data_IF_948372767695
#
_entry.id   IF_948372767695
#
_cell.length_a   1.000
_cell.length_b   1.000
_cell.length_c   1.000
_cell.angle_alpha   90.00
_cell.angle_beta   90.00
_cell.angle_gamma   90.00
#
_symmetry.space_group_name_H-M   'P 1'
#
loop_
_entity.id
_entity.type
_entity.pdbx_description
1 polymer ?
#
# COMPACT_ATOMS: atom_id res chain seq x y z
N UNK A 1 -21.29 -16.94 -2.97
CA UNK A 1 -19.94 -15.68 -3.58
C UNK A 1 -19.11 -16.50 -2.39
N UNK A 2 -17.65 -16.94 -3.53
CA UNK A 2 -16.66 -17.70 -2.61
C UNK A 2 -15.62 -16.48 -2.46
N UNK A 3 -15.26 -16.73 -1.11
CA UNK A 3 -14.02 -15.61 -0.55
C UNK A 3 -13.07 -16.64 -0.79
N UNK A 4 -11.97 -15.46 -1.34
CA UNK A 4 -10.60 -16.39 -1.70
C UNK A 4 -9.51 -15.55 -1.14
N UNK A 5 -8.62 -15.65 -0.74
CA UNK A 5 -7.13 -15.05 -0.19
C UNK A 5 -6.01 -15.17 -1.57
N UNK A 6 -5.73 -14.06 -1.76
CA UNK A 6 -4.61 -13.81 -2.51
C UNK A 6 -3.08 -13.30 -2.20
N UNK A 7 -1.77 -13.45 -2.74
CA UNK A 7 -1.14 -13.24 -2.42
C UNK A 7 -0.28 -12.91 -3.27
N UNK A 8 0.41 -11.19 -3.90
CA UNK A 8 0.91 -10.74 -5.16
C UNK A 8 2.40 -10.87 -4.09
N UNK A 9 3.59 -11.88 -4.97
CA UNK A 9 4.66 -11.43 -4.91
C UNK A 9 5.82 -11.40 -5.80
N UNK A 10 6.77 -10.42 -5.43
CA UNK A 10 7.34 -9.97 -6.23
C UNK A 10 9.18 -10.50 -5.78
N UNK A 11 10.57 -9.82 -6.36
CA UNK A 11 11.50 -9.63 -5.48
C UNK A 11 11.66 -9.55 -4.10
N UNK A 12 11.44 -8.26 -3.95
CA UNK A 12 11.55 -7.24 -3.27
C UNK A 12 10.44 -6.36 -2.67
N UNK A 13 9.36 -6.98 -3.16
CA UNK A 13 7.72 -6.28 -2.50
C UNK A 13 7.58 -4.29 -2.50
N UNK A 14 8.34 -4.09 -3.54
CA UNK A 14 8.61 -2.48 -3.60
C UNK A 14 7.82 -1.38 -4.46
N UNK A 15 7.81 -2.62 -5.79
CA UNK A 15 7.28 -2.28 -6.84
C UNK A 15 5.90 -2.79 -7.44
N UNK A 16 6.20 -3.97 -8.19
CA UNK A 16 4.81 -4.65 -8.82
C UNK A 16 4.12 -5.16 -7.61
N UNK A 17 4.61 -6.26 -6.85
CA UNK A 17 3.34 -6.64 -6.03
C UNK A 17 2.27 -5.88 -4.78
N UNK A 18 3.00 -4.65 -4.55
CA UNK A 18 2.14 -3.29 -3.67
C UNK A 18 1.67 -2.69 -4.43
N UNK A 19 1.61 -2.81 -6.07
CA UNK A 19 0.88 -1.89 -7.23
C UNK A 19 -0.08 -2.90 -7.98
N UNK A 20 -0.10 -4.29 -7.46
CA UNK A 20 -0.83 -5.35 -8.12
C UNK A 20 -1.79 -5.62 -7.11
N UNK A 21 -1.35 -5.80 -6.09
CA UNK A 21 -2.61 -5.51 -4.83
C UNK A 21 -3.54 -4.46 -4.62
N UNK A 22 -2.92 -3.01 -4.32
CA UNK A 22 -4.47 -2.15 -4.93
C UNK A 22 -4.69 -1.87 -6.38
N UNK A 23 -4.01 -2.40 -7.01
CA UNK A 23 -5.06 -2.25 -8.34
C UNK A 23 -6.32 -3.42 -8.12
N UNK A 24 -5.55 -4.82 -7.53
CA UNK A 24 -7.11 -5.87 -6.94
C UNK A 24 -7.97 -5.46 -6.25
N UNK A 25 -7.42 -4.61 -5.12
CA UNK A 25 -8.40 -4.13 -4.19
C UNK A 25 -9.48 -3.06 -4.59
N UNK A 26 -8.75 -2.40 -5.90
CA UNK A 26 -9.74 -1.27 -6.51
C UNK A 26 -10.72 -2.01 -7.55
N UNK A 27 -10.34 -3.11 -7.70
CA UNK A 27 -11.25 -3.82 -9.29
C UNK A 27 -12.31 -4.55 -8.42
N UNK A 28 -11.88 -5.22 -6.82
CA UNK A 28 -13.10 -5.93 -6.59
C UNK A 28 -14.13 -4.91 -5.69
N UNK A 29 -13.94 -3.99 -5.64
CA UNK A 29 -14.99 -2.62 -5.33
C UNK A 29 -15.80 -2.30 -6.17
N UNK A 30 -15.38 -2.24 -7.49
CA UNK A 30 -16.00 -2.69 -8.27
C UNK A 30 -16.69 -3.62 -9.13
N UNK A 31 -16.27 -4.90 -8.96
CA UNK A 31 -17.09 -6.01 -9.15
C UNK A 31 -17.62 -6.47 -7.72
N UNK A 32 -17.93 -5.85 -6.81
CA UNK A 32 -18.43 -6.45 -5.76
C UNK A 32 -17.82 -7.71 -5.14
N UNK A 33 -16.44 -8.00 -5.25
CA UNK A 33 -16.08 -9.56 -5.28
C UNK A 33 -15.66 -9.29 -3.47
N UNK A 34 -15.59 -10.07 -2.74
CA UNK A 34 -14.98 -9.79 -1.49
C UNK A 34 -13.93 -11.35 -0.91
N UNK A 35 -12.63 -10.64 -1.63
CA UNK A 35 -11.59 -11.45 -1.33
C UNK A 35 -10.84 -10.60 -0.37
N UNK A 36 -9.58 -11.62 0.38
CA UNK A 36 -8.96 -10.95 0.88
C UNK A 36 -7.47 -10.89 0.02
N UNK A 37 -6.37 -9.39 0.09
CA UNK A 37 -5.56 -9.56 -1.06
C UNK A 37 -4.22 -8.99 0.08
N UNK A 38 -3.14 -8.97 -0.18
CA UNK A 38 -1.84 -8.60 0.28
C UNK A 38 -0.61 -9.03 -0.32
N UNK A 39 0.34 -8.31 -0.34
CA UNK A 39 1.60 -8.24 -0.79
C UNK A 39 2.49 -8.63 -0.17
N UNK A 40 4.20 -9.12 -0.41
CA UNK A 40 4.83 -10.30 0.02
C UNK A 40 6.29 -10.06 -0.59
N UNK A 41 7.29 -10.41 -0.25
CA UNK A 41 8.90 -10.36 -0.91
C UNK A 41 9.45 -11.58 -0.67
N UNK A 42 10.38 -11.98 -1.59
CA UNK A 42 10.63 -13.14 -1.57
C UNK A 42 12.41 -12.72 -0.58
N UNK A 43 12.83 -11.24 -0.65
CA UNK A 43 14.06 -10.49 0.11
C UNK A 43 13.45 -9.43 0.67
N UNK A 44 14.18 -9.43 1.98
CA UNK A 44 13.93 -8.52 3.06
C UNK A 44 14.43 -7.12 2.66
N UNK A 45 14.95 -6.75 1.29
CA UNK A 45 15.96 -5.67 1.17
C UNK A 45 14.78 -4.09 1.32
N UNK A 46 13.29 -3.84 1.44
CA UNK A 46 12.81 -3.07 2.18
C UNK A 46 12.15 -3.24 2.88
N UNK A 47 11.62 -4.77 3.42
CA UNK A 47 10.89 -5.13 5.01
C UNK A 47 10.39 -3.34 6.12
N UNK A 48 9.36 -3.66 5.99
CA UNK A 48 9.20 -2.06 6.78
C UNK A 48 9.12 -0.90 6.69
N UNK A 49 9.50 -1.02 5.05
CA UNK A 49 9.49 0.63 4.11
C UNK A 49 8.11 0.54 3.62
N UNK A 50 7.84 2.08 3.02
CA UNK A 50 6.31 1.75 2.43
C UNK A 50 6.98 1.35 0.51
N UNK A 51 6.20 1.47 0.02
CA UNK A 51 6.27 0.82 -1.94
C UNK A 51 7.31 2.22 -2.22
N UNK A 52 8.09 1.60 -2.90
CA UNK A 52 8.53 2.75 -4.01
C UNK A 52 7.74 4.04 -4.36
N UNK A 53 8.86 5.20 -4.56
CA UNK A 53 7.88 6.41 -4.85
C UNK A 53 7.35 6.92 -6.20
N UNK A 54 8.06 6.13 -7.18
CA UNK A 54 7.00 6.10 -8.35
C UNK A 54 6.02 5.12 -8.32
N UNK A 55 5.96 4.05 -7.58
CA UNK A 55 4.54 3.33 -7.74
C UNK A 55 3.78 3.69 -6.98
N UNK A 56 3.86 4.33 -5.86
CA UNK A 56 3.23 5.40 -4.91
C UNK A 56 2.51 6.74 -6.03
N UNK A 57 3.77 7.22 -6.93
CA UNK A 57 3.17 8.41 -7.88
C UNK A 57 1.84 7.77 -8.47
N UNK A 58 2.43 6.56 -9.42
CA UNK A 58 1.31 5.70 -10.22
C UNK A 58 -0.20 5.09 -9.72
N UNK A 59 -0.02 4.91 -8.77
CA UNK A 59 -1.41 4.85 -8.00
C UNK A 59 -1.96 5.93 -7.74
N UNK A 60 -1.25 7.30 -7.19
CA UNK A 60 -1.85 8.32 -6.72
C UNK A 60 -2.41 8.85 -8.37
N UNK A 61 -1.85 8.57 -9.48
CA UNK A 61 -2.28 9.25 -10.64
C UNK A 61 -3.25 8.51 -11.23
N UNK A 62 -4.13 7.61 -10.83
CA UNK A 62 -5.39 6.43 -10.68
C UNK A 62 -6.15 7.07 -9.68
N UNK A 63 -5.58 7.68 -8.60
CA UNK A 63 -6.77 8.27 -7.74
C UNK A 63 -6.46 7.03 -6.61
N UNK A 64 -5.68 5.83 -6.92
CA UNK A 64 -5.45 5.05 -5.81
C UNK A 64 -4.51 5.40 -4.77
N UNK A 65 -4.84 4.69 -3.34
CA UNK A 65 -3.72 4.80 -2.31
C UNK A 65 -2.90 3.16 -1.97
N UNK A 66 -1.64 3.11 -0.87
CA UNK A 66 -1.27 2.24 -0.71
C UNK A 66 -0.55 2.53 0.94
N UNK A 67 -1.37 2.04 1.47
CA UNK A 67 -1.15 2.15 2.78
C UNK A 67 -0.51 0.78 3.52
N UNK A 68 0.42 -0.18 2.22
CA UNK A 68 1.39 -1.11 2.99
C UNK A 68 2.29 -1.00 3.25
N UNK A 69 3.00 -1.88 4.02
CA UNK A 69 4.53 -1.48 4.33
C UNK A 69 4.65 -2.98 4.02
N UNK A 70 6.06 -2.86 2.81
CA UNK A 70 6.85 -4.06 2.47
C UNK A 70 7.09 -5.41 3.14
N UNK A 71 6.74 -6.06 3.46
CA UNK A 71 7.24 -7.58 4.12
C UNK A 71 8.05 -8.42 3.84
N UNK A 72 8.35 -9.38 4.13
CA UNK A 72 9.13 -10.31 3.32
C UNK A 72 7.44 -11.69 3.64
N UNK A 73 7.84 -12.87 2.36
CA UNK A 73 7.34 -13.94 1.90
C UNK A 73 8.01 -15.01 3.15
N UNK A 74 7.15 -15.84 3.70
CA UNK A 74 7.08 -16.68 4.47
C UNK A 74 6.58 -18.08 4.25
N UNK A 75 6.68 -18.93 5.10
CA UNK A 75 6.14 -20.61 4.70
C UNK A 75 4.54 -20.76 5.06
N UNK A 76 4.53 -19.46 6.12
CA UNK A 76 3.25 -19.11 7.02
C UNK A 76 1.97 -19.09 5.95
N UNK A 77 2.60 -17.92 4.88
CA UNK A 77 1.85 -17.60 3.92
C UNK A 77 1.18 -18.67 2.86
N UNK A 78 1.93 -19.48 2.16
CA UNK A 78 1.82 -20.61 1.70
C UNK A 78 0.34 -21.35 2.15
N UNK A 79 0.27 -21.48 3.88
CA UNK A 79 -0.52 -21.90 4.45
C UNK A 79 -2.27 -21.06 4.31
N UNK A 80 -1.51 -19.93 4.63
CA UNK A 80 -3.08 -19.20 5.29
C UNK A 80 -3.88 -18.08 3.57
N UNK A 81 -2.68 -18.20 2.62
CA UNK A 81 -3.51 -18.02 1.07
C UNK A 81 -3.78 -18.91 0.68
N UNK A 82 -5.08 -18.72 -0.46
CA UNK A 82 -5.39 -20.00 -1.42
C UNK A 82 -4.63 -20.06 -2.65
N UNK A 83 -4.15 -19.03 -2.93
CA UNK A 83 -3.36 -18.68 -4.34
C UNK A 83 -2.09 -17.48 -3.99
N UNK A 84 -0.76 -17.98 -4.79
CA UNK A 84 0.04 -17.14 -4.30
C UNK A 84 0.35 -16.60 -5.77
N UNK A 85 0.24 -15.29 -6.29
CA UNK A 85 0.66 -14.93 -7.74
C UNK A 85 1.82 -14.12 -7.11
N UNK A 86 2.70 -15.20 -8.39
CA UNK A 86 4.21 -14.34 -8.67
C UNK A 86 4.12 -13.29 -9.66
N UNK A 87 4.81 -12.36 -9.82
CA UNK A 87 5.08 -11.13 -10.62
C UNK A 87 5.73 -11.41 -12.08
N UNK A 88 6.60 -12.40 -11.39
CA UNK A 88 7.58 -12.63 -12.43
C UNK A 88 8.42 -14.07 -11.95
N UNK A 89 9.00 -14.60 -13.36
CA UNK A 89 9.12 -15.97 -13.48
C UNK A 89 10.44 -16.25 -12.77
N UNK A 90 10.97 -15.01 -12.23
CA UNK A 90 12.36 -15.73 -11.48
C UNK A 90 11.25 -16.10 -9.81
N UNK A 91 10.58 -15.31 -9.67
CA UNK A 91 9.78 -15.45 -8.20
C UNK A 91 9.27 -16.49 -8.23
N UNK A 92 8.43 -16.60 -9.52
CA UNK A 92 7.64 -18.14 -9.84
C UNK A 92 8.60 -19.24 -9.42
N UNK A 93 9.66 -19.34 -10.23
CA UNK A 93 10.28 -20.97 -10.16
C UNK A 93 11.10 -20.80 -8.77
N UNK A 94 11.14 -19.43 -8.05
CA UNK A 94 11.84 -19.56 -6.56
C UNK A 94 10.42 -20.07 -5.88
N UNK A 95 9.76 -19.94 -5.92
CA UNK A 95 8.04 -19.95 -4.89
C UNK A 95 7.81 -21.48 -5.23
N UNK A 96 7.97 -22.16 -6.50
CA UNK A 96 7.41 -24.01 -6.74
C UNK A 96 8.67 -24.36 -5.93
N UNK A 97 10.11 -23.82 -5.73
CA UNK A 97 11.30 -24.57 -4.74
C UNK A 97 10.48 -24.29 -3.30
N UNK A 98 10.15 -23.42 -2.95
CA UNK A 98 10.10 -23.22 -1.74
C UNK A 98 8.57 -23.74 -1.51
N UNK A 99 8.08 -24.34 -2.34
CA UNK A 99 6.39 -24.73 -2.20
C UNK A 99 6.93 -26.19 -1.40
N UNK A 100 7.22 -26.61 -2.45
CA UNK A 100 7.51 -28.84 -2.07
C UNK A 100 6.35 -29.17 -1.76
N UNK A 101 5.89 -29.78 -0.66
CA UNK A 101 4.65 -30.23 -0.20
C UNK A 101 3.43 -29.49 0.15
N UNK A 102 3.43 -28.02 0.08
CA UNK A 102 2.26 -27.38 0.57
C UNK A 102 0.97 -27.19 -0.76
N UNK A 103 0.02 -27.22 -0.33
CA UNK A 103 -0.89 -27.57 -1.10
C UNK A 103 -1.32 -26.16 -1.81
N UNK A 104 -0.92 -25.56 -1.72
CA UNK A 104 -1.15 -23.58 -2.18
C UNK A 104 -1.13 -23.97 -3.84
N UNK A 105 -1.84 -22.88 -4.73
CA UNK A 105 -1.81 -22.67 -6.20
C UNK A 105 -1.18 -21.47 -6.03
N UNK A 106 0.09 -22.17 -6.78
CA UNK A 106 1.48 -21.42 -6.77
C UNK A 106 0.89 -20.67 -8.68
N UNK A 107 0.61 -19.12 -9.06
CA UNK A 107 -0.03 -18.73 -9.90
C UNK A 107 1.41 -18.08 -10.28
N UNK A 108 1.42 -17.58 -11.66
CA UNK A 108 2.15 -16.87 -12.37
C UNK A 108 1.35 -15.49 -13.18
N UNK A 109 1.16 -14.05 -12.80
CA UNK A 109 0.43 -13.02 -13.46
C UNK A 109 0.53 -12.92 -14.33
N UNK A 110 1.08 -12.78 -15.50
CA UNK A 110 1.45 -13.19 -16.66
C UNK A 110 1.21 -14.22 -17.61
N UNK A 111 0.76 -15.32 -16.81
CA UNK A 111 -0.28 -16.01 -17.79
C UNK A 111 -1.90 -16.16 -17.52
N UNK A 112 -2.57 -14.63 -17.21
CA UNK A 112 -3.70 -14.28 -16.89
C UNK A 112 -3.82 -13.03 -18.15
N UNK A 113 -3.38 -13.03 -19.66
CA UNK A 113 -3.35 -12.37 -20.54
C UNK A 113 -4.95 -12.13 -21.49
N UNK A 114 -5.00 -11.20 -22.24
CA UNK A 114 -6.27 -11.41 -23.12
C UNK A 114 -6.14 -12.75 -23.55
N UNK A 115 -7.67 -13.32 -23.43
CA UNK A 115 -8.04 -13.94 -24.78
C UNK A 115 -7.12 -15.74 -23.80
N UNK A 116 -6.62 -16.03 -22.69
CA UNK A 116 -6.30 -16.68 -22.24
C UNK A 116 -4.69 -16.92 -23.48
N UNK A 117 -4.02 -16.00 -23.46
CA UNK A 117 -2.99 -15.97 -23.69
C UNK A 117 -1.99 -15.60 -22.95
N UNK A 118 -0.45 -15.91 -23.02
CA UNK A 118 0.29 -14.93 -21.72
C UNK A 118 0.42 -14.06 -22.03
N UNK A 119 0.52 -12.44 -20.96
CA UNK A 119 0.37 -11.28 -21.04
C UNK A 119 1.98 -11.09 -20.77
N UNK A 120 2.86 -10.32 -21.64
CA UNK A 120 3.97 -9.55 -21.01
C UNK A 120 3.82 -8.73 -19.55
N UNK A 121 4.48 -8.67 -18.82
CA UNK A 121 4.68 -7.63 -17.93
C UNK A 121 5.62 -6.79 -17.52
N UNK A 122 6.09 -5.54 -17.89
CA UNK A 122 7.15 -5.22 -17.48
C UNK A 122 7.69 -5.00 -15.85
N UNK A 123 8.79 -5.95 -15.68
CA UNK A 123 9.88 -6.00 -14.85
C UNK A 123 9.83 -4.85 -13.79
N UNK A 124 9.57 -4.03 -13.27
CA UNK A 124 9.70 -3.04 -11.89
C UNK A 124 11.04 -3.27 -11.39
N UNK A 125 12.57 -2.68 -11.71
CA UNK A 125 13.16 -2.45 -10.78
C UNK A 125 13.26 -0.65 -10.28
N UNK A 126 14.00 -0.32 -8.89
CA UNK A 126 13.70 1.13 -8.83
C UNK A 126 15.12 1.56 -9.41
N UNK A 127 15.61 1.19 -10.62
CA UNK A 127 16.51 2.01 -11.55
C UNK A 127 15.80 2.43 -12.68
N UNK A 128 14.20 1.73 -13.12
CA UNK A 128 13.35 1.54 -14.17
C UNK A 128 13.00 3.29 -14.41
N UNK A 129 12.68 4.22 -15.70
CA UNK A 129 12.08 5.16 -16.19
C UNK A 129 10.63 4.79 -15.37
N UNK A 130 10.02 6.45 -15.21
CA UNK A 130 8.27 6.16 -15.15
C UNK A 130 7.51 6.30 -16.15
N UNK A 131 7.81 5.71 -17.45
CA UNK A 131 7.26 5.10 -18.39
C UNK A 131 6.64 3.93 -18.46
N UNK A 132 7.83 2.84 -17.34
CA UNK A 132 7.99 1.69 -17.50
C UNK A 132 6.67 1.22 -16.25
N UNK A 133 6.71 2.14 -15.57
CA UNK A 133 5.63 2.37 -14.07
C UNK A 133 4.13 2.43 -14.66
N UNK A 134 4.44 3.05 -15.86
CA UNK A 134 3.11 2.92 -16.51
C UNK A 134 2.62 2.02 -17.07
N UNK A 135 3.49 1.82 -18.04
CA UNK A 135 2.99 0.18 -18.76
C UNK A 135 3.00 -0.70 -17.98
N UNK A 136 3.54 -0.97 -17.03
CA UNK A 136 3.32 -2.05 -15.94
C UNK A 136 1.89 -2.08 -15.08
N UNK A 137 1.57 -0.86 -14.86
CA UNK A 137 0.23 -0.82 -14.24
C UNK A 137 -0.82 -1.36 -15.15
N UNK A 138 -0.91 -0.64 -16.15
CA UNK A 138 -1.81 -1.32 -17.53
C UNK A 138 -1.74 -2.75 -17.87
N UNK A 139 -0.48 -3.21 -17.76
CA UNK A 139 -0.58 -4.60 -18.22
C UNK A 139 -0.94 -5.48 -16.77
N UNK A 140 -0.40 -5.05 -15.25
CA UNK A 140 -0.55 -5.53 -14.28
C UNK A 140 -2.67 -5.68 -14.27
N UNK A 141 -2.94 -4.40 -14.26
CA UNK A 141 -4.72 -4.36 -14.16
C UNK A 141 -5.18 -5.02 -15.27
N UNK A 142 -5.10 -5.46 -16.71
CA UNK A 142 -5.71 -6.22 -17.34
C UNK A 142 -5.53 -7.31 -16.70
N UNK A 143 -4.31 -8.14 -16.37
CA UNK A 143 -4.29 -9.71 -15.97
C UNK A 143 -5.11 -9.56 -14.31
N UNK A 144 -5.00 -8.58 -13.63
CA UNK A 144 -5.45 -8.56 -12.87
C UNK A 144 -7.52 -9.01 -12.71
N UNK A 145 -7.59 -8.16 -13.98
CA UNK A 145 -9.04 -8.20 -14.10
C UNK A 145 -9.15 -9.95 -15.32
N UNK A 146 -8.39 -10.30 -15.75
CA UNK A 146 -8.61 -11.84 -16.25
C UNK A 146 -8.54 -13.10 -15.12
N UNK A 147 -7.66 -12.66 -14.52
CA UNK A 147 -7.83 -13.26 -13.61
C UNK A 147 -8.87 -13.72 -12.44
N UNK A 148 -10.16 -12.32 -12.24
CA UNK A 148 -11.29 -12.44 -11.73
C UNK A 148 -12.22 -13.33 -12.79
N UNK A 149 -12.14 -13.17 -13.75
CA UNK A 149 -12.81 -13.63 -14.95
C UNK A 149 -12.62 -15.24 -15.22
N UNK A 150 -11.46 -15.91 -14.87
CA UNK A 150 -11.08 -17.00 -14.96
C UNK A 150 -11.52 -17.84 -13.99
N UNK A 151 -12.05 -17.04 -12.58
CA UNK A 151 -12.48 -18.05 -11.78
C UNK A 151 -14.01 -18.43 -11.57
N UNK A 152 -14.50 -17.95 -12.69
CA UNK A 152 -15.97 -18.06 -12.97
C UNK A 152 -16.62 -17.49 -12.10
N UNK A 153 -16.51 -16.27 -11.90
CA UNK A 153 -17.46 -15.50 -10.43
C UNK A 153 -18.65 -15.14 -11.25
N UNK A 154 -19.69 -14.79 -10.64
CA UNK A 154 -21.00 -14.19 -11.60
C UNK A 154 -21.01 -13.20 -11.26
N UNK A 155 -20.25 -12.42 -11.90
CA UNK A 155 -20.01 -10.82 -11.83
C UNK A 155 -21.31 -10.63 -12.39
N UNK A 156 -22.10 -9.97 -12.13
CA UNK A 156 -23.14 -8.67 -12.31
C UNK A 156 -22.67 -7.85 -13.48
N UNK A 157 -23.10 -8.33 -14.91
CA UNK A 157 -22.94 -7.03 -15.67
C UNK A 157 -22.80 -6.02 -15.38
N UNK A 158 -21.23 -6.14 -15.40
CA UNK A 158 -20.49 -4.64 -15.63
C UNK A 158 -20.01 -4.21 -16.58
N UNK A 159 -20.83 -3.54 -17.66
CA UNK A 159 -20.08 -2.69 -18.55
C UNK A 159 -19.02 -1.90 -18.29
N UNK A 160 -17.87 -1.72 -18.34
CA UNK A 160 -16.38 -0.93 -17.68
C UNK A 160 -16.58 0.45 -19.06
N UNK A 161 -16.51 1.01 -18.50
CA UNK A 161 -16.19 2.68 -19.62
C UNK A 161 -15.23 2.26 -20.53
N UNK A 162 -16.06 2.31 -21.63
CA UNK A 162 -15.62 2.11 -22.99
C UNK A 162 -14.25 3.33 -23.09
N UNK A 163 -13.45 2.47 -22.95
CA UNK A 163 -11.99 3.63 -23.48
C UNK A 163 -11.13 4.49 -23.30
N UNK A 164 -12.30 5.26 -22.83
CA UNK A 164 -12.00 7.07 -22.77
C UNK A 164 -11.01 7.59 -21.50
N UNK A 165 -10.88 6.61 -20.61
CA UNK A 165 -9.70 6.60 -20.11
C UNK A 165 -8.05 6.31 -20.27
N UNK A 166 -8.23 5.55 -21.33
CA UNK A 166 -6.98 5.34 -22.30
C UNK A 166 -6.35 6.50 -22.96
N UNK A 167 -7.58 6.84 -23.77
CA UNK A 167 -7.06 8.46 -24.72
C UNK A 167 -6.50 9.24 -24.00
N UNK A 168 -6.72 10.02 -22.80
CA UNK A 168 -6.23 10.97 -22.00
C UNK A 168 -4.42 10.80 -21.45
N UNK A 169 -4.53 9.15 -22.28
CA UNK A 169 -2.79 9.02 -21.57
C UNK A 169 -1.99 9.28 -22.91
N UNK A 170 -2.63 8.65 -24.07
CA UNK A 170 -2.18 8.68 -25.52
C UNK A 170 -2.13 9.94 -26.63
N UNK A 171 -3.07 10.95 -25.96
CA UNK A 171 -3.17 12.10 -26.14
C UNK A 171 -2.44 13.16 -25.74
N UNK A 172 -2.29 13.20 -24.74
CA UNK A 172 -1.32 13.91 -23.59
C UNK A 172 0.24 13.95 -24.15
N UNK A 173 1.05 13.00 -24.86
CA UNK A 173 2.32 12.77 -25.08
C UNK A 173 2.83 14.36 -25.58
N UNK A 174 2.24 14.99 -25.81
CA UNK A 174 2.54 16.59 -26.55
C UNK A 174 2.40 17.75 -25.22
N UNK A 175 1.34 17.45 -24.41
CA UNK A 175 0.82 18.65 -23.34
C UNK A 175 1.78 18.48 -22.49
N UNK A 176 2.31 17.61 -21.56
CA UNK A 176 3.07 16.94 -20.33
C UNK A 176 4.51 17.57 -20.94
N UNK A 177 4.93 17.74 -21.91
CA UNK A 177 6.22 18.31 -22.27
C UNK A 177 6.23 19.95 -22.12
N UNK A 178 5.04 21.06 -22.13
CA UNK A 178 4.99 22.12 -22.23
C UNK A 178 5.18 22.88 -20.90
N UNK A 179 4.37 21.96 -19.96
CA UNK A 179 4.04 22.75 -18.45
C UNK A 179 5.05 22.42 -17.19
N UNK A 180 6.26 21.99 -18.14
CA UNK A 180 7.18 22.16 -16.99
C UNK A 180 8.74 22.86 -17.24
N UNK A 181 7.99 23.99 -18.25
CA UNK A 181 9.06 25.69 -17.92
C UNK A 181 8.55 26.65 -17.62
N UNK A 182 7.52 26.93 -16.73
CA UNK A 182 6.59 27.84 -16.12
C UNK A 182 6.90 27.93 -14.68
N UNK A 183 7.84 27.89 -13.99
CA UNK A 183 8.22 28.58 -13.13
C UNK A 183 9.38 29.18 -12.85
N UNK A 184 9.79 30.17 -12.79
CA UNK A 184 10.88 30.92 -12.94
C UNK A 184 11.22 31.40 -11.84
N UNK A 185 13.30 31.70 -11.59
CA UNK A 185 13.76 31.33 -10.06
C UNK A 185 13.55 32.66 -9.21
N UNK A 186 14.31 31.95 -8.31
CA UNK A 186 14.68 33.29 -7.44
C UNK A 186 15.67 34.03 -7.66
N UNK A 187 15.37 35.57 -7.07
CA UNK A 187 16.80 36.74 -7.78
C UNK A 187 17.56 36.31 -6.74
N UNK A 188 18.55 36.50 -6.58
CA UNK A 188 20.03 36.69 -5.99
C UNK A 188 20.72 38.28 -6.28
N UNK A 189 21.12 38.35 -5.24
CA UNK A 189 21.91 39.63 -5.09
C UNK A 189 21.57 40.94 -4.56
N UNK A 190 21.63 41.23 -3.47
CA UNK A 190 22.83 42.79 -3.35
C UNK A 190 23.52 42.49 -1.98
N UNK A 191 24.77 43.24 -2.10
CA UNK A 191 25.89 43.24 -0.70
C UNK A 191 25.71 44.38 0.01
N UNK A 192 25.77 44.23 0.76
CA UNK A 192 26.36 45.27 2.03
C UNK A 192 26.64 44.83 2.97
N UNK A 193 27.68 45.50 3.26
CA UNK A 193 29.16 45.18 4.44
C UNK A 193 28.46 46.13 6.27
N UNK A 194 29.33 45.48 7.26
CA UNK A 194 29.51 45.86 8.19
C UNK A 194 29.16 45.57 9.45
N UNK A 195 30.38 45.40 10.00
CA UNK A 195 30.65 45.89 11.67
C UNK A 195 29.69 45.79 12.62
N UNK A 196 29.79 44.63 13.88
CA UNK A 196 29.69 44.25 15.38
C UNK A 196 28.10 45.41 15.95
N UNK A 197 27.64 44.59 17.00
CA UNK A 197 27.68 45.02 18.16
C UNK A 197 26.80 44.25 18.84
N UNK A 198 26.97 43.60 20.14
CA UNK A 198 26.38 43.16 21.51
C UNK A 198 26.55 43.63 22.75
N UNK A 199 25.95 43.57 23.51
CA UNK A 199 24.88 42.83 24.41
C UNK A 199 23.80 43.83 24.94
N UNK A 200 23.29 43.24 25.96
CA UNK A 200 23.23 42.19 27.04
C UNK A 200 21.70 42.22 27.92
N UNK A 201 21.31 40.73 28.81
CA UNK A 201 20.70 40.81 29.78
C UNK A 201 19.14 40.91 29.82
N UNK A 202 18.71 40.37 30.93
CA UNK A 202 18.83 39.28 31.91
C UNK A 202 17.39 38.63 32.30
N UNK A 203 17.31 37.85 32.76
CA UNK A 203 18.18 36.42 33.95
C UNK A 203 17.04 35.54 34.09
N UNK A 204 17.99 33.86 34.86
CA UNK A 204 17.13 33.36 35.43
C UNK A 204 17.58 32.09 37.04
N UNK A 205 17.22 31.32 37.37
CA UNK A 205 16.86 31.11 38.57
C UNK A 205 16.24 31.44 40.18
N UNK A 206 15.73 30.70 40.48
CA UNK A 206 15.53 30.06 41.69
C UNK A 206 16.01 30.20 42.89
N UNK A 207 15.17 30.15 44.03
CA UNK A 207 15.13 29.08 45.37
C UNK A 207 14.43 29.20 46.50
N UNK A 208 14.30 27.63 46.78
CA UNK A 208 14.17 27.22 48.63
C UNK A 208 12.53 28.02 48.98
N UNK A 209 11.73 27.14 49.76
CA UNK A 209 12.02 26.29 50.87
C UNK A 209 10.99 25.08 51.35
N UNK A 210 11.43 24.56 51.51
CA UNK A 210 10.22 23.49 52.56
C UNK A 210 10.11 24.09 53.85
N UNK A 211 8.92 23.32 54.43
CA UNK A 211 9.05 21.99 54.61
C UNK A 211 7.72 21.25 55.38
N UNK A 212 7.59 19.75 56.00
CA UNK A 212 6.94 18.67 56.44
C UNK A 212 5.63 18.98 57.01
N UNK A 213 4.85 17.85 56.72
CA UNK A 213 3.87 17.16 57.93
C UNK A 213 2.82 16.53 57.27
N UNK A 214 2.86 14.95 58.09
CA UNK A 214 1.83 14.44 58.22
C UNK A 214 0.53 13.49 57.59
N UNK A 215 0.59 12.41 57.14
CA UNK A 215 -0.46 11.26 57.36
C UNK A 215 -1.73 11.55 57.63
N UNK A 216 -3.15 10.80 57.18
CA UNK A 216 -3.66 10.10 57.96
C UNK A 216 -4.57 9.06 56.47
N UNK A 217 -4.76 7.93 56.81
CA UNK A 217 -5.66 7.04 56.75
C UNK A 217 -6.57 7.13 54.72
N UNK A 218 -6.79 5.75 54.25
CA UNK A 218 -7.93 4.88 53.42
C UNK A 218 -9.05 5.55 54.63
N UNK A 219 -10.09 5.08 53.67
CA UNK A 219 -10.87 3.55 53.67
C UNK A 219 -11.45 3.55 52.46
N UNK A 220 -11.41 2.42 51.89
CA UNK A 220 -12.22 1.71 50.39
C UNK A 220 -13.44 2.24 50.62
N UNK A 221 -13.88 2.84 49.17
CA UNK A 221 -15.41 3.14 48.94
C UNK A 221 -15.67 2.45 47.36
N UNK A 222 -16.46 0.99 47.20
CA UNK A 222 -16.82 0.85 46.09
C UNK A 222 -16.90 0.63 44.70
N UNK A 223 -16.79 -0.35 43.67
CA UNK A 223 -17.05 0.01 41.92
C UNK A 223 -17.98 -0.01 41.83
N UNK A 224 -17.69 1.56 40.78
CA UNK A 224 -18.89 1.55 40.00
C UNK A 224 -18.82 1.17 38.31
N UNK A 225 -18.52 0.14 38.30
CA UNK A 225 -18.17 -0.45 36.87
C UNK A 225 -19.62 0.15 35.54
N UNK A 226 -19.30 1.12 35.52
CA UNK A 226 -20.75 1.76 33.98
C UNK A 226 -21.05 0.91 32.87
N UNK A 227 -22.57 -0.29 32.95
CA UNK A 227 -22.29 -1.18 32.04
C UNK A 227 -23.27 -0.43 30.97
N UNK A 228 -22.71 -0.07 29.93
CA UNK A 228 -23.37 0.32 28.65
C UNK A 228 -24.52 -0.85 28.34
N UNK A 229 -25.28 -0.30 27.41
CA UNK A 229 -26.21 -1.20 26.92
C UNK A 229 -26.19 -1.54 25.35
N UNK A 230 -26.50 -2.47 24.81
CA UNK A 230 -26.16 -2.45 22.67
C UNK A 230 -27.53 -2.10 22.89
N UNK A 231 -28.07 -1.33 21.86
CA UNK A 231 -29.44 -1.04 21.39
C UNK A 231 -29.84 -1.68 20.33
N UNK A 232 -29.41 -2.66 19.87
CA UNK A 232 -29.50 -3.79 18.99
C UNK A 232 -29.83 -5.22 19.31
N UNK A 233 -29.53 -5.25 20.69
CA UNK A 233 -29.32 -7.01 20.92
C UNK A 233 -29.66 -6.91 23.07
N UNK A 234 -30.03 -5.56 23.39
CA UNK A 234 -30.67 -5.25 25.00
C UNK A 234 -29.58 -6.01 26.08
N UNK A 235 -28.30 -6.82 25.65
CA UNK A 235 -27.65 -7.33 26.87
C UNK A 235 -26.43 -6.20 26.83
N UNK A 236 -26.41 -6.21 28.52
CA UNK A 236 -25.67 -5.24 28.97
C UNK A 236 -24.25 -5.91 29.16
N UNK A 237 -23.27 -5.56 28.42
CA UNK A 237 -20.94 -5.79 28.56
C UNK A 237 -20.54 -5.00 29.62
N UNK A 238 -19.62 -5.77 30.22
CA UNK A 238 -18.79 -4.83 30.91
C UNK A 238 -17.50 -4.36 30.45
N UNK A 239 -17.49 -2.72 30.03
CA UNK A 239 -15.39 -3.06 29.96
C UNK A 239 -14.83 -3.55 30.88
N UNK A 240 -13.71 -4.12 30.59
CA UNK A 240 -12.61 -4.16 31.04
C UNK A 240 -11.51 -2.82 30.86
N UNK A 241 -11.04 -2.27 31.92
CA UNK A 241 -10.26 -1.42 31.89
C UNK A 241 -9.06 -1.30 31.53
#
# INVERSE_FOLDING_TARGET
MTFKKLLFVCMGNSCSSPMAEVIMQNLMVKTSLYWEVDSAGLRTWNTGRRPHKRCLQILREHGLRSDHFCRQFTVNDFRYFDYVVAMDEAVYKELLLWGGANTTSVLLLSSFGKNGQPAFIDNLSPTHKMKNFRSAYYQIKECCKQLILSQKVDIVKYELPSSEDEDLYYANKEKVAKDLEFVNPMPESSKHSGLYILPPEMRSQSSSTEPSYSKTSMPASTLGTQRKLCQKCGQKFLAAL
#
